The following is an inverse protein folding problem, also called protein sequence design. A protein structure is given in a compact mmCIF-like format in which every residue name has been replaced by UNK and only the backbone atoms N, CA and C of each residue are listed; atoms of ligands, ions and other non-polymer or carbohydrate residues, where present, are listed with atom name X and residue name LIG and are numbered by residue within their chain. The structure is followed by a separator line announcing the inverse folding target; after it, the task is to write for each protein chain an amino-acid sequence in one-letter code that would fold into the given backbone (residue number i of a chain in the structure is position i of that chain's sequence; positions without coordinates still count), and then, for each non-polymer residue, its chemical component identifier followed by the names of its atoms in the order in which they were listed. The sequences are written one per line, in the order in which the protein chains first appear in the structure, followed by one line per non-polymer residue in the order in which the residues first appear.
data_IF_207990714096
#
_entry.id   IF_207990714096
#
_cell.length_a   1.000
_cell.length_b   1.000
_cell.length_c   1.000
_cell.angle_alpha   90.00
_cell.angle_beta   90.00
_cell.angle_gamma   90.00
#
_symmetry.space_group_name_H-M   'P 1'
#
loop_
_entity.id
_entity.type
_entity.pdbx_description
1 polymer ?
#
# COMPACT_ATOMS: atom_id res chain seq x y z
N UNK A 1 -11.74 -11.54 0.41
CA UNK A 1 -12.40 -11.03 1.48
C UNK A 1 -11.76 -12.05 2.49
N UNK A 2 -12.11 -13.88 1.48
CA UNK A 2 -11.28 -14.63 2.55
C UNK A 2 -10.18 -14.60 2.98
N UNK A 3 -9.28 -14.40 2.55
CA UNK A 3 -7.68 -14.16 2.48
C UNK A 3 -7.58 -12.77 3.55
N UNK A 4 -8.14 -11.50 3.21
CA UNK A 4 -8.44 -10.69 4.08
C UNK A 4 -9.02 -11.15 5.70
N UNK A 5 -9.88 -11.92 5.95
CA UNK A 5 -10.27 -12.68 6.91
C UNK A 5 -9.48 -13.55 7.49
N UNK A 6 -8.47 -14.41 7.06
CA UNK A 6 -7.51 -15.32 7.12
C UNK A 6 -6.13 -14.38 8.54
N UNK A 7 -6.17 -13.56 7.64
CA UNK A 7 -5.22 -12.75 7.77
C UNK A 7 -5.28 -12.21 9.04
N UNK A 8 -6.76 -11.04 9.23
CA UNK A 8 -7.23 -10.56 10.33
C UNK A 8 -7.16 -11.55 11.63
N UNK A 9 -7.44 -12.60 11.40
CA UNK A 9 -7.66 -13.97 12.55
C UNK A 9 -6.33 -13.97 13.12
N UNK A 10 -5.32 -14.54 12.26
CA UNK A 10 -4.18 -14.71 12.14
C UNK A 10 -3.07 -13.84 12.98
N UNK A 11 -3.28 -12.14 12.80
CA UNK A 11 -3.20 -11.15 14.10
C UNK A 11 -3.85 -11.06 15.15
N UNK A 12 -5.29 -11.34 15.16
CA UNK A 12 -6.14 -11.41 16.53
C UNK A 12 -5.70 -12.49 17.32
N UNK A 13 -5.33 -13.45 16.67
CA UNK A 13 -5.24 -14.80 17.55
C UNK A 13 -3.36 -14.75 17.99
N UNK A 14 -2.72 -13.48 17.13
CA UNK A 14 -1.53 -13.79 18.10
C UNK A 14 -0.44 -15.10 16.74
N UNK A 15 -0.79 -14.93 15.81
CA UNK A 15 -0.11 -16.73 15.63
C UNK A 15 0.75 -15.99 14.59
N UNK A 16 0.81 -14.48 14.14
CA UNK A 16 1.84 -13.61 13.53
C UNK A 16 1.33 -12.18 13.57
N UNK A 17 2.11 -11.53 14.12
CA UNK A 17 2.78 -10.12 14.28
C UNK A 17 2.79 -9.08 12.29
N UNK A 18 3.54 -9.85 11.82
CA UNK A 18 3.88 -9.68 10.27
C UNK A 18 3.39 -10.51 9.57
N UNK A 19 2.66 -10.01 8.43
CA UNK A 19 2.24 -10.10 7.37
C UNK A 19 2.86 -9.37 5.71
N UNK A 20 3.24 -10.20 5.32
CA UNK A 20 3.19 -9.52 3.71
C UNK A 20 2.17 -10.34 2.51
N UNK A 21 1.67 -9.31 2.11
CA UNK A 21 0.13 -9.86 1.14
C UNK A 21 0.26 -9.57 -0.23
N UNK A 22 0.76 -9.97 -1.42
CA UNK A 22 0.76 -9.42 -2.78
C UNK A 22 -0.44 -9.90 -3.20
N UNK A 23 -1.02 -8.91 -3.71
CA UNK A 23 -2.54 -8.66 -4.56
C UNK A 23 -2.42 -9.46 -5.58
N UNK A 24 -1.35 -8.81 -6.38
CA UNK A 24 -0.70 -9.35 -7.89
C UNK A 24 0.60 -8.50 -8.33
N UNK A 25 1.36 -10.25 -8.86
CA UNK A 25 2.81 -9.36 -8.91
C UNK A 25 3.00 -8.63 -9.72
N UNK A 26 4.27 -8.13 -10.05
CA UNK A 26 4.12 -7.36 -11.48
C UNK A 26 4.14 -7.84 -12.95
N UNK A 27 3.66 -9.01 -13.03
CA UNK A 27 3.59 -9.31 -14.23
C UNK A 27 2.09 -9.97 -14.23
N UNK A 28 1.33 -9.61 -13.53
CA UNK A 28 0.11 -9.77 -13.16
C UNK A 28 -0.62 -10.50 -14.56
N UNK A 29 -0.81 -12.22 -14.12
CA UNK A 29 -1.61 -12.93 -15.46
C UNK A 29 -3.23 -12.91 -14.94
N UNK A 30 -3.47 -11.90 -13.60
CA UNK A 30 -5.36 -11.76 -13.54
C UNK A 30 -5.82 -11.64 -15.17
N UNK A 31 -6.88 -12.13 -15.50
CA UNK A 31 -7.66 -11.71 -16.29
C UNK A 31 -9.13 -10.98 -15.22
N UNK A 32 -9.84 -10.12 -15.57
CA UNK A 32 -10.53 -9.15 -15.66
C UNK A 32 -11.91 -9.76 -16.16
N UNK A 33 -13.22 -10.45 -15.73
CA UNK A 33 -14.13 -10.33 -16.39
C UNK A 33 -14.94 -9.71 -17.77
N UNK A 34 -14.68 -10.48 -19.04
CA UNK A 34 -14.96 -9.61 -19.89
C UNK A 34 -13.81 -9.18 -20.68
N UNK A 35 -12.72 -8.94 -20.59
CA UNK A 35 -11.03 -8.83 -20.67
C UNK A 35 -10.71 -10.06 -21.38
N UNK A 36 -10.21 -10.09 -22.72
CA UNK A 36 -9.44 -10.75 -23.54
C UNK A 36 -7.77 -10.89 -23.03
N UNK A 37 -7.26 -9.91 -22.57
CA UNK A 37 -5.90 -10.09 -22.01
C UNK A 37 -5.95 -9.96 -20.47
N UNK A 38 -4.76 -10.50 -19.76
CA UNK A 38 -4.17 -10.48 -19.03
C UNK A 38 -3.85 -8.81 -18.58
N UNK A 39 -3.89 -8.51 -16.76
CA UNK A 39 -3.75 -7.08 -16.71
C UNK A 39 -2.75 -6.19 -17.05
N UNK A 40 -1.30 -7.14 -16.68
CA UNK A 40 0.06 -6.99 -16.87
C UNK A 40 0.05 -6.40 -18.62
N UNK A 41 -0.43 -6.79 -19.60
CA UNK A 41 -0.42 -6.84 -21.03
C UNK A 41 -1.35 -5.46 -21.62
N UNK A 42 -2.79 -5.27 -20.62
CA UNK A 42 -3.58 -4.09 -20.84
C UNK A 42 -2.92 -2.75 -20.29
N UNK A 43 -2.11 -2.94 -19.15
CA UNK A 43 -1.51 -1.91 -19.16
C UNK A 43 -0.27 -1.17 -20.01
N UNK A 44 0.48 -2.08 -20.63
CA UNK A 44 1.38 -1.63 -21.84
C UNK A 44 0.81 -1.38 -22.96
N UNK A 45 -0.32 -2.09 -23.45
CA UNK A 45 -1.18 -2.21 -24.80
C UNK A 45 -2.19 -0.77 -24.71
N UNK A 46 -2.97 -0.47 -23.84
CA UNK A 46 -3.51 0.28 -23.75
C UNK A 46 -3.27 2.21 -23.63
N UNK A 47 -3.31 3.14 -24.49
CA UNK A 47 -2.86 4.23 -24.95
C UNK A 47 -3.68 4.96 -23.82
N UNK A 48 -2.95 5.90 -23.32
CA UNK A 48 -3.45 7.45 -22.37
C UNK A 48 -4.37 8.08 -23.07
N UNK A 49 -5.57 8.48 -22.95
CA UNK A 49 -6.55 9.44 -22.98
C UNK A 49 -6.01 10.45 -23.01
N UNK A 50 -5.78 11.30 -24.31
CA UNK A 50 -5.48 12.47 -24.03
C UNK A 50 -6.35 13.20 -23.83
N UNK A 51 -7.68 13.39 -23.08
CA UNK A 51 -8.57 14.26 -22.75
C UNK A 51 -8.27 13.94 -20.95
N UNK A 52 -8.38 12.85 -21.04
CA UNK A 52 -8.70 12.50 -19.36
C UNK A 52 -7.02 12.31 -18.85
N UNK A 53 -5.70 11.76 -19.29
CA UNK A 53 -4.50 12.32 -18.88
C UNK A 53 -3.81 10.77 -18.38
N UNK A 54 -4.93 9.65 -18.62
CA UNK A 54 -4.91 8.31 -17.82
C UNK A 54 -5.12 7.12 -18.89
N UNK A 55 -4.86 5.61 -18.25
CA UNK A 55 -5.56 4.71 -19.25
C UNK A 55 -6.65 4.38 -18.55
N UNK A 56 -7.88 4.13 -19.46
CA UNK A 56 -9.42 4.14 -18.44
C UNK A 56 -9.52 2.90 -18.32
N UNK A 57 -8.69 2.04 -19.04
CA UNK A 57 -9.18 0.44 -18.57
C UNK A 57 -8.03 0.05 -17.63
N UNK A 58 -6.54 0.46 -17.38
CA UNK A 58 -6.01 0.22 -16.27
C UNK A 58 -6.32 0.39 -14.72
N UNK A 59 -6.91 1.89 -15.33
CA UNK A 59 -7.75 2.76 -13.72
C UNK A 59 -8.59 1.78 -13.84
N UNK A 60 -9.60 1.24 -14.05
CA UNK A 60 -10.77 0.58 -14.26
C UNK A 60 -10.54 -0.58 -12.64
N UNK A 61 -9.19 -0.78 -13.19
CA UNK A 61 -8.45 -2.51 -12.74
C UNK A 61 -7.33 -2.19 -11.27
N UNK A 62 -6.81 -1.01 -11.40
CA UNK A 62 -6.59 -0.30 -10.02
C UNK A 62 -7.59 -0.01 -9.09
N UNK A 63 -8.76 0.42 -9.58
CA UNK A 63 -10.30 0.54 -8.89
C UNK A 63 -10.36 -0.82 -8.14
N UNK A 64 -10.40 -2.07 -8.24
CA UNK A 64 -10.71 -2.87 -8.08
C UNK A 64 -9.70 -3.27 -7.17
N UNK A 65 -8.24 -3.42 -7.15
CA UNK A 65 -7.13 -3.67 -6.23
C UNK A 65 -7.70 -2.89 -5.60
N UNK A 66 -7.89 -1.35 -5.36
CA UNK A 66 -8.15 -0.32 -3.89
C UNK A 66 -9.53 -1.42 -2.95
N UNK A 67 -10.44 -1.39 -4.00
CA UNK A 67 -12.03 -2.40 -3.03
C UNK A 67 -10.97 -3.23 -2.73
N UNK A 68 -10.29 -4.37 -3.26
CA UNK A 68 -9.94 -5.62 -1.97
C UNK A 68 -8.63 -4.67 -0.85
N UNK A 69 -8.21 -3.61 -1.25
CA UNK A 69 -7.19 -3.04 -0.13
C UNK A 69 -8.47 -2.48 1.11
N UNK A 70 -8.98 -1.30 0.94
CA UNK A 70 -10.17 -1.15 1.26
C UNK A 70 -11.41 -2.41 2.26
N UNK A 71 -11.24 -3.52 1.62
CA UNK A 71 -12.12 -4.57 2.18
C UNK A 71 -10.91 -5.64 3.21
N UNK A 72 -9.73 -5.42 2.94
CA UNK A 72 -9.13 -5.53 3.82
C UNK A 72 -9.18 -4.63 4.96
N UNK A 73 -9.12 -3.43 5.00
CA UNK A 73 -8.97 -2.48 6.16
C UNK A 73 -10.45 -2.69 6.83
N UNK A 74 -11.20 -3.09 6.30
CA UNK A 74 -12.76 -3.07 6.70
C UNK A 74 -12.69 -4.52 7.89
N UNK A 75 -11.87 -5.57 7.60
CA UNK A 75 -12.07 -7.10 7.92
C UNK A 75 -10.65 -6.54 9.35
N UNK A 76 -9.84 -5.99 9.33
CA UNK A 76 -9.50 -5.43 10.60
C UNK A 76 -10.10 -4.50 11.53
N UNK A 77 -11.00 -3.75 11.35
CA UNK A 77 -11.51 -2.56 12.48
C UNK A 77 -12.58 -3.19 12.65
N UNK A 78 -13.53 -4.61 11.42
CA UNK A 78 -14.69 -5.21 12.74
C UNK A 78 -13.87 -5.70 13.62
N UNK A 79 -12.63 -6.19 13.93
CA UNK A 79 -12.30 -7.02 14.76
C UNK A 79 -12.20 -6.06 16.35
N UNK A 80 -12.84 -6.29 17.53
CA UNK A 80 -12.38 -5.41 18.48
C UNK A 80 -11.27 -5.74 19.29
N UNK A 81 -10.07 -4.34 19.61
CA UNK A 81 -9.07 -5.04 20.83
C UNK A 81 -8.73 -3.85 21.85
N UNK A 82 -8.66 -4.37 22.86
CA UNK A 82 -8.94 -3.40 23.80
C UNK A 82 -9.75 -2.42 23.91
N UNK A 83 -9.64 -1.05 23.66
CA UNK A 83 -10.62 0.32 23.37
C UNK A 83 -10.65 0.43 22.27
N UNK A 84 -10.17 0.17 21.24
CA UNK A 84 -10.04 0.19 20.13
C UNK A 84 -10.22 -1.28 18.76
N UNK A 85 -9.98 -0.96 17.55
CA UNK A 85 -9.88 -2.20 16.61
C UNK A 85 -8.55 -2.77 16.22
N UNK A 86 -8.57 -3.64 16.00
CA UNK A 86 -7.50 -4.33 15.53
C UNK A 86 -6.54 -3.15 14.15
N UNK A 87 -7.82 -2.94 13.66
CA UNK A 87 -7.07 -1.76 13.01
C UNK A 87 -6.28 -0.27 13.13
N UNK A 88 -6.67 0.06 14.85
CA UNK A 88 -6.47 1.41 15.30
C UNK A 88 -5.02 0.32 16.02
N UNK A 89 -4.48 -0.84 16.33
CA UNK A 89 -3.32 -1.14 16.82
C UNK A 89 -2.55 -1.25 15.29
N UNK A 90 -2.53 -1.71 14.05
CA UNK A 90 -2.19 -2.06 13.07
C UNK A 90 -1.37 -0.91 12.90
N UNK A 91 -0.68 -1.35 11.69
CA UNK A 91 0.04 -0.88 10.61
C UNK A 91 0.27 -1.34 9.08
N UNK A 92 -0.82 -1.12 8.30
CA UNK A 92 -0.84 -1.29 6.94
C UNK A 92 -0.38 -0.39 6.22
N UNK A 93 1.24 -1.47 5.03
CA UNK A 93 1.87 -0.14 4.34
C UNK A 93 1.44 -1.01 3.11
N UNK A 94 0.83 -0.20 2.38
CA UNK A 94 0.77 -1.00 0.84
C UNK A 94 1.06 0.07 -0.25
N UNK A 95 1.49 -0.48 -1.17
CA UNK A 95 2.57 0.23 -2.36
C UNK A 95 2.31 -0.62 -4.24
N UNK A 96 2.74 0.12 -4.66
CA UNK A 96 2.51 -0.57 -6.26
C UNK A 96 4.60 -0.42 -6.38
N UNK A 97 4.89 -1.35 -7.40
CA UNK A 97 6.18 -1.44 -7.52
C UNK A 97 6.46 -0.49 -8.82
N UNK A 98 5.78 -0.09 -9.41
CA UNK A 98 5.41 1.11 -10.51
C UNK A 98 4.96 2.73 -10.35
N UNK A 99 5.16 3.67 -10.88
CA UNK A 99 4.26 4.65 -10.64
C UNK A 99 3.52 5.07 -12.43
N UNK A 100 4.23 4.44 -13.05
CA UNK A 100 3.44 4.28 -14.79
C UNK A 100 3.63 2.81 -14.89
N UNK A 101 2.77 1.90 -14.87
CA UNK A 101 3.06 -0.02 -15.60
C UNK A 101 3.43 0.53 -17.11
N UNK A 102 2.43 0.84 -17.79
CA UNK A 102 3.07 0.77 -19.08
C UNK A 102 4.59 0.60 -19.71
N UNK A 103 5.11 1.53 -18.89
CA UNK A 103 6.64 1.92 -19.28
C UNK A 103 7.39 1.34 -17.99
N UNK A 104 7.42 1.08 -17.21
CA UNK A 104 7.91 0.50 -15.62
C UNK A 104 8.66 1.67 -15.28
N UNK A 105 7.84 2.87 -15.15
CA UNK A 105 8.66 4.37 -14.19
C UNK A 105 8.88 3.98 -12.97
N UNK A 106 9.58 3.87 -12.56
CA UNK A 106 10.24 4.50 -11.14
C UNK A 106 9.66 5.57 -10.35
N UNK A 107 9.16 6.59 -11.53
CA UNK A 107 8.78 7.69 -10.69
C UNK A 107 7.31 7.69 -10.57
N UNK A 108 7.02 8.49 -9.23
CA UNK A 108 5.85 8.92 -8.68
C UNK A 108 5.12 7.44 -8.14
N UNK A 109 5.83 6.78 -7.39
CA UNK A 109 6.08 5.07 -7.12
C UNK A 109 4.24 5.96 -5.66
N UNK A 110 2.66 4.84 -6.32
CA UNK A 110 2.09 5.16 -4.52
C UNK A 110 2.19 4.38 -4.11
N UNK A 111 2.02 4.84 -2.24
CA UNK A 111 2.02 4.22 -1.42
C UNK A 111 1.16 4.74 0.13
N UNK A 112 1.27 4.09 0.63
CA UNK A 112 -0.16 4.16 1.57
C UNK A 112 -0.02 3.38 2.56
N UNK A 113 -0.17 4.56 3.91
CA UNK A 113 -0.06 4.00 5.44
C UNK A 113 -1.87 3.93 5.99
N UNK A 114 -2.07 3.04 6.67
CA UNK A 114 -3.51 2.65 6.98
C UNK A 114 -2.94 2.00 8.25
N UNK A 115 -4.35 2.68 9.43
CA UNK A 115 -4.15 2.03 10.54
C UNK A 115 -3.57 3.20 11.49
N UNK A 116 -3.69 2.97 12.76
CA UNK A 116 -3.65 3.61 13.76
C UNK A 116 -2.18 3.92 14.33
N UNK A 117 -1.63 1.87 14.46
CA UNK A 117 -0.35 1.77 15.06
C UNK A 117 -0.06 2.27 16.43
N UNK A 118 -1.08 1.90 17.11
CA UNK A 118 -1.32 2.25 18.46
C UNK A 118 -1.36 3.49 18.87
N UNK A 119 -1.85 4.47 17.83
CA UNK A 119 -1.68 5.84 18.53
C UNK A 119 -0.81 6.52 17.69
N UNK A 120 0.30 5.88 17.37
CA UNK A 120 1.43 6.49 16.18
C UNK A 120 1.60 7.06 15.07
N UNK A 121 0.59 7.30 14.35
CA UNK A 121 0.06 7.23 12.96
C UNK A 121 -0.82 8.22 12.86
N UNK A 122 -1.00 9.53 12.14
CA UNK A 122 -1.94 10.43 11.66
C UNK A 122 -1.82 10.18 10.18
N UNK A 123 -3.88 9.79 10.10
CA UNK A 123 -4.40 9.34 9.39
C UNK A 123 -4.83 11.23 8.69
N UNK A 124 -5.28 10.79 7.36
CA UNK A 124 -5.98 11.53 6.67
C UNK A 124 -4.57 12.90 5.85
N UNK A 125 -3.49 12.32 6.00
CA UNK A 125 -2.34 13.46 4.95
C UNK A 125 -2.07 12.69 3.57
N UNK A 126 -2.61 13.31 2.79
CA UNK A 126 -1.86 13.39 1.59
C UNK A 126 -0.34 14.16 1.33
N UNK A 127 0.76 13.08 1.16
CA UNK A 127 2.22 13.69 1.07
C UNK A 127 2.56 13.66 -0.53
N UNK A 128 2.89 14.80 -0.92
CA UNK A 128 3.09 14.95 -1.85
C UNK A 128 5.08 15.10 -2.56
N UNK A 129 6.15 14.19 -2.74
CA UNK A 129 7.18 14.58 -2.12
C UNK A 129 7.99 14.41 -3.37
N UNK A 130 7.99 14.97 -4.55
CA UNK A 130 8.84 14.82 -5.79
C UNK A 130 10.11 14.37 -6.05
N UNK A 131 11.13 13.90 -6.47
CA UNK A 131 12.72 13.15 -6.13
C UNK A 131 13.22 12.88 -4.77
N UNK A 132 12.07 12.83 -4.22
CA UNK A 132 12.54 12.30 -2.91
C UNK A 132 12.49 10.76 -3.00
N UNK A 133 13.48 9.86 -2.36
CA UNK A 133 13.25 8.74 -2.07
C UNK A 133 12.51 7.90 -1.22
N UNK A 134 11.96 6.61 -1.77
CA UNK A 134 11.13 5.74 -1.35
C UNK A 134 11.13 5.06 0.05
N UNK A 135 12.12 5.29 0.24
CA UNK A 135 13.09 4.61 1.68
C UNK A 135 12.60 5.48 2.54
N UNK A 136 12.26 6.90 2.68
CA UNK A 136 11.88 7.57 3.45
C UNK A 136 10.48 7.05 4.02
N UNK A 137 9.54 6.40 3.28
CA UNK A 137 8.24 5.72 3.85
C UNK A 137 8.15 4.59 4.32
N UNK A 138 9.30 3.79 3.75
CA UNK A 138 9.58 2.41 4.46
C UNK A 138 10.57 2.48 6.15
N UNK A 139 11.15 3.95 6.31
CA UNK A 139 11.97 4.34 7.33
C UNK A 139 10.32 4.61 8.17
N UNK A 140 9.84 5.46 7.79
CA UNK A 140 8.65 5.97 8.33
C UNK A 140 7.72 4.86 9.25
N UNK A 141 6.98 4.07 7.91
CA UNK A 141 6.37 2.75 8.39
C UNK A 141 7.21 1.74 9.63
N UNK A 142 8.72 1.64 9.27
CA UNK A 142 9.02 1.22 11.08
C UNK A 142 9.00 1.99 11.73
N UNK A 143 9.45 2.65 12.21
CA UNK A 143 9.00 4.00 13.08
C UNK A 143 7.93 3.63 13.79
N UNK A 144 6.78 3.72 13.30
CA UNK A 144 5.56 3.87 13.63
C UNK A 144 4.75 2.50 13.64
N UNK A 145 6.09 1.07 13.59
CA UNK A 145 5.52 -0.17 13.40
C UNK A 145 6.27 -0.21 15.67
N UNK A 146 7.13 0.67 15.77
CA UNK A 146 7.81 0.72 16.78
C UNK A 146 9.18 0.08 16.98
N UNK A 147 9.74 0.38 15.43
CA UNK A 147 11.16 -0.39 15.23
C UNK A 147 11.99 0.79 15.53
N UNK A 148 13.31 0.61 16.31
CA UNK A 148 13.94 1.55 16.69
C UNK A 148 14.73 1.81 15.58
N UNK A 149 14.51 1.99 13.96
CA UNK A 149 15.16 2.29 13.15
C UNK A 149 15.63 3.67 12.90
N UNK A 150 16.89 3.92 13.17
CA UNK A 150 17.23 5.47 12.37
C UNK A 150 17.79 5.82 11.17
N UNK A 151 17.64 4.88 10.43
CA UNK A 151 17.27 5.07 9.17
C UNK A 151 17.39 3.30 8.39
N UNK A 152 16.88 3.52 7.05
CA UNK A 152 16.89 2.62 5.78
C UNK A 152 17.32 2.75 4.61
N UNK A 153 17.53 1.82 4.14
CA UNK A 153 18.46 1.90 2.79
C UNK A 153 19.86 1.73 2.84
N UNK A 154 20.08 1.51 1.22
CA UNK A 154 21.56 1.52 1.08
C UNK A 154 22.36 2.50 -0.03
N UNK A 155 23.35 2.71 -0.51
CA UNK A 155 23.60 3.92 -1.35
C UNK A 155 23.08 4.88 -1.20
N UNK A 156 22.36 5.45 -2.72
CA UNK A 156 21.98 6.47 -3.10
C UNK A 156 20.15 6.18 -2.44
N UNK A 157 20.16 5.59 -1.65
CA UNK A 157 18.61 5.01 -1.12
C UNK A 157 18.09 4.79 0.14
N UNK A 158 19.96 5.03 0.99
CA UNK A 158 19.48 5.23 2.42
C UNK A 158 19.54 6.80 2.53
N UNK A 159 18.76 6.39 3.84
CA UNK A 159 17.48 7.74 4.47
C UNK A 159 17.91 7.76 5.69
N UNK A 160 17.95 8.93 6.52
CA UNK A 160 17.71 9.38 7.80
C UNK A 160 16.60 9.97 8.20
N UNK A 161 15.50 10.42 7.11
CA UNK A 161 14.51 10.88 7.02
C UNK A 161 13.09 10.82 7.04
N UNK A 162 12.47 10.36 7.61
CA UNK A 162 10.81 9.97 7.78
C UNK A 162 10.22 11.16 7.48
N UNK A 163 9.01 10.21 7.22
CA UNK A 163 8.05 11.62 6.67
C UNK A 163 7.28 11.89 8.30
N UNK A 164 7.53 12.95 8.97
CA UNK A 164 7.25 13.04 10.00
C UNK A 164 5.45 13.74 10.36
N UNK A 165 5.13 14.43 8.83
CA UNK A 165 3.77 14.67 8.98
C UNK A 165 2.60 13.80 9.13
N UNK A 166 2.88 12.70 9.09
CA UNK A 166 2.18 11.56 9.46
C UNK A 166 2.19 10.55 10.15
N UNK A 167 3.59 10.74 11.50
CA UNK A 167 3.84 11.07 12.98
C UNK A 167 2.62 11.41 13.48
N UNK A 168 2.27 10.94 14.80
CA UNK A 168 1.46 11.58 15.79
C UNK A 168 2.55 12.21 16.43
N UNK A 169 2.94 13.45 17.18
CA UNK A 169 3.44 13.94 18.36
C UNK A 169 3.47 13.61 19.75
#
# INVERSE_FOLDING_TARGET
RVMARLLAMGLACDQSRVFNFVHTGGTSETYVPGQSKIYHQITHDEPTDSQLGYQPETSKLAGLVMEGFGAFLQELDAIQEGNGTLLDNCLVFALSDTGYAKIHSLENIPMMLAGGASGRHKAGHHVHAPGESVTRVSLTAMQLAGAPAGEFGSGSMRTARPITDVMAS
#
